data_IF_498478885353
#
_entry.id   IF_498478885353
#
_cell.length_a   1.000
_cell.length_b   1.000
_cell.length_c   1.000
_cell.angle_alpha   90.00
_cell.angle_beta   90.00
_cell.angle_gamma   90.00
#
_symmetry.space_group_name_H-M   'P 1'
#
loop_
_entity.id
_entity.type
_entity.pdbx_description
1 polymer ?
#
# COMPACT_ATOMS: atom_id res chain seq x y z
N UNK A 1 -12.34 2.10 -7.13
CA UNK A 1 -10.86 1.70 -6.98
C UNK A 1 -10.77 0.59 -6.38
N UNK A 2 -10.01 -0.64 -6.38
CA UNK A 2 -8.93 -1.52 -6.30
C UNK A 2 -7.73 -1.90 -6.44
N UNK A 3 -7.10 -3.05 -5.24
CA UNK A 3 -5.97 -3.01 -5.45
C UNK A 3 -5.65 -4.70 -5.99
N UNK A 4 -4.67 -4.50 -6.87
CA UNK A 4 -4.56 -5.56 -8.09
C UNK A 4 -3.45 -6.10 -7.17
N UNK A 5 -3.16 -6.83 -6.07
CA UNK A 5 -1.77 -7.50 -5.63
C UNK A 5 -0.96 -8.23 -6.81
N UNK A 6 0.23 -8.35 -6.87
CA UNK A 6 1.21 -8.55 -8.09
C UNK A 6 1.41 -10.03 -7.68
N UNK A 7 1.24 -10.43 -6.23
CA UNK A 7 1.06 -12.33 -5.96
C UNK A 7 0.56 -12.03 -5.44
N UNK A 8 -0.93 -13.29 -5.23
CA UNK A 8 -1.89 -13.36 -4.19
C UNK A 8 -1.55 -13.37 -3.01
N UNK A 9 -1.74 -12.91 -2.42
CA UNK A 9 -1.80 -13.12 -0.77
C UNK A 9 -1.35 -14.68 -0.05
N UNK A 10 -0.92 -15.22 0.33
CA UNK A 10 -0.87 -16.89 1.10
C UNK A 10 -0.48 -17.48 2.30
N UNK A 11 0.58 -16.20 2.67
CA UNK A 11 0.76 -16.14 4.26
C UNK A 11 -0.42 -15.13 4.72
N UNK A 12 -1.03 -15.91 6.13
CA UNK A 12 -1.52 -15.35 7.27
C UNK A 12 -0.87 -13.78 7.28
N UNK A 13 -0.25 -13.69 7.46
CA UNK A 13 0.51 -11.99 7.59
C UNK A 13 -0.08 -11.53 6.14
N UNK A 14 0.40 -11.71 5.15
CA UNK A 14 -0.04 -11.18 3.94
C UNK A 14 -1.65 -10.94 3.84
N UNK A 15 -2.32 -12.10 3.90
CA UNK A 15 -4.07 -11.87 4.02
C UNK A 15 -4.59 -11.13 4.97
N UNK A 16 -3.95 -10.95 6.54
CA UNK A 16 -4.38 -9.80 7.43
C UNK A 16 -4.18 -8.56 6.57
N UNK A 17 -2.68 -8.63 6.46
CA UNK A 17 -2.16 -7.15 5.76
C UNK A 17 -2.95 -6.83 4.59
N UNK A 18 -3.37 -7.37 3.61
CA UNK A 18 -4.29 -7.31 2.49
C UNK A 18 -5.39 -6.91 2.97
N UNK A 19 -6.12 -7.54 3.71
CA UNK A 19 -7.86 -7.40 4.46
C UNK A 19 -8.12 -6.17 5.22
N UNK A 20 -6.77 -5.47 5.53
CA UNK A 20 -6.77 -4.28 6.51
C UNK A 20 -7.46 -3.39 4.92
N UNK A 21 -5.58 -3.09 4.60
CA UNK A 21 -5.95 -1.79 3.58
C UNK A 21 -7.17 -1.98 2.63
N UNK A 22 -7.86 -3.07 2.46
CA UNK A 22 -8.71 -3.66 1.57
C UNK A 22 -10.04 -3.03 2.32
N UNK A 23 -10.30 -3.11 3.32
CA UNK A 23 -10.97 -2.49 3.94
C UNK A 23 -10.92 -0.80 4.04
N UNK A 24 -9.85 -0.02 4.07
CA UNK A 24 -9.43 1.05 3.76
C UNK A 24 -9.34 1.84 2.57
N UNK A 25 -10.05 1.01 1.27
CA UNK A 25 -9.98 1.47 0.27
C UNK A 25 -10.42 2.95 -0.37
N UNK A 26 -11.42 3.59 0.52
CA UNK A 26 -12.11 5.09 0.29
C UNK A 26 -10.80 5.94 0.98
N UNK A 27 -9.95 5.80 2.20
CA UNK A 27 -9.06 6.47 2.64
C UNK A 27 -7.85 6.19 1.58
N UNK A 28 -7.73 4.98 0.72
CA UNK A 28 -6.11 4.74 -0.03
C UNK A 28 -6.66 5.94 -1.00
N UNK A 29 -7.57 5.43 -1.51
CA UNK A 29 -8.32 7.00 -2.45
C UNK A 29 -8.08 7.95 -2.20
N UNK A 30 -8.19 8.65 -1.53
CA UNK A 30 -8.59 10.24 -0.63
C UNK A 30 -6.29 10.51 -0.91
N UNK A 31 -5.73 9.62 -0.25
CA UNK A 31 -4.58 9.60 -0.06
C UNK A 31 -3.59 9.55 -1.56
N UNK A 32 -4.20 8.95 -2.22
CA UNK A 32 -3.84 8.52 -3.83
C UNK A 32 -3.95 10.24 -4.89
N UNK A 33 -5.25 11.11 -4.39
CA UNK A 33 -5.38 12.11 -4.71
C UNK A 33 -5.01 13.09 -4.41
N UNK A 34 -4.59 12.97 -2.81
CA UNK A 34 -3.88 13.63 -2.36
C UNK A 34 -2.43 14.04 -2.57
N UNK A 35 -1.62 12.86 -3.20
CA UNK A 35 -0.74 11.90 -3.65
C UNK A 35 -0.53 13.26 -5.07
N UNK A 36 -1.44 13.01 -5.77
CA UNK A 36 -1.81 14.12 -7.30
C UNK A 36 -1.71 15.44 -6.86
N UNK A 37 -2.76 15.57 -6.27
CA UNK A 37 -2.79 17.39 -5.89
C UNK A 37 -1.57 17.95 -5.59
N UNK A 38 -0.77 17.20 -5.03
CA UNK A 38 0.14 18.27 -3.99
C UNK A 38 1.65 17.80 -5.00
N UNK A 39 1.22 16.73 -6.27
CA UNK A 39 2.65 16.27 -6.48
C UNK A 39 3.68 15.68 -6.23
N UNK A 40 3.16 14.93 -4.84
CA UNK A 40 4.15 14.24 -4.54
C UNK A 40 4.86 13.33 -5.32
N UNK A 41 6.32 12.87 -4.54
CA UNK A 41 6.81 11.64 -4.97
C UNK A 41 6.72 10.80 -4.42
N UNK A 42 6.22 10.09 -3.15
CA UNK A 42 5.70 9.24 -2.19
C UNK A 42 4.46 9.33 -1.39
N UNK A 43 3.71 8.97 -0.72
CA UNK A 43 3.00 9.10 0.53
C UNK A 43 3.22 7.82 1.48
N UNK A 44 3.55 8.20 2.45
CA UNK A 44 3.84 6.88 3.40
C UNK A 44 2.80 6.46 4.46
N UNK A 45 2.46 5.52 5.08
CA UNK A 45 1.54 5.75 6.77
C UNK A 45 1.77 4.32 7.30
N UNK A 46 1.84 4.65 8.24
CA UNK A 46 2.22 2.84 9.68
C UNK A 46 1.12 3.53 10.51
N UNK A 47 -0.49 2.86 9.99
CA UNK A 47 -1.39 2.43 10.97
C UNK A 47 -1.67 1.94 12.61
N UNK A 48 -2.35 2.12 13.09
CA UNK A 48 -2.08 1.05 14.44
C UNK A 48 -1.69 0.00 14.12
N UNK A 49 -0.54 -0.89 14.96
CA UNK A 49 -0.56 -2.46 14.99
C UNK A 49 -1.53 -3.54 14.76
N UNK A 50 -1.58 -4.07 13.74
CA UNK A 50 -2.29 -5.37 13.54
C UNK A 50 -1.43 -6.69 13.88
N UNK A 51 -2.03 -7.34 14.73
CA UNK A 51 -1.99 -8.40 15.77
C UNK A 51 -0.51 -8.38 16.53
N UNK A 52 -0.10 -6.91 16.97
CA UNK A 52 1.09 -6.51 17.52
C UNK A 52 2.26 -6.00 16.30
N UNK A 53 2.18 -6.01 15.40
CA UNK A 53 3.10 -6.14 14.89
C UNK A 53 2.57 -4.75 13.83
N UNK A 54 3.79 -3.83 13.53
CA UNK A 54 3.87 -2.38 12.51
C UNK A 54 3.61 -2.75 11.09
N UNK A 55 3.11 -2.39 10.07
CA UNK A 55 3.24 -2.57 8.94
C UNK A 55 2.73 -0.91 8.17
N UNK A 56 4.14 -0.60 7.67
CA UNK A 56 3.95 0.76 6.62
C UNK A 56 3.40 0.35 5.61
N UNK A 57 2.44 1.08 4.78
CA UNK A 57 1.78 1.36 3.44
C UNK A 57 2.56 2.44 2.74
N UNK A 58 2.83 2.06 1.34
CA UNK A 58 3.16 3.19 0.65
C UNK A 58 2.69 2.95 -0.72
N UNK A 59 2.41 4.38 -1.10
CA UNK A 59 1.78 4.51 -2.26
C UNK A 59 3.00 5.42 -3.12
N UNK A 60 3.24 5.53 -4.57
CA UNK A 60 4.48 5.50 -5.27
C UNK A 60 3.89 5.58 -6.69
N UNK A 61 4.08 6.23 -7.89
CA UNK A 61 4.02 6.27 -9.24
C UNK A 61 5.15 5.65 -9.79
N UNK A 62 4.74 4.61 -10.34
CA UNK A 62 5.71 3.83 -11.75
C UNK A 62 5.44 4.63 -12.70
N UNK A 63 6.85 4.76 -13.65
CA UNK A 63 6.54 6.18 -14.55
C UNK A 63 6.74 5.02 -15.83
N UNK A 64 7.56 4.19 -15.74
CA UNK A 64 7.42 3.18 -16.39
C UNK A 64 6.22 2.45 -17.01
N UNK A 65 5.58 2.21 -15.87
CA UNK A 65 3.87 1.52 -16.09
C UNK A 65 2.85 2.24 -16.32
N UNK A 66 3.34 3.56 -15.70
CA UNK A 66 2.12 4.46 -15.92
C UNK A 66 1.11 4.04 -14.72
N UNK A 67 1.38 3.54 -13.93
CA UNK A 67 0.40 3.07 -12.81
C UNK A 67 1.20 3.56 -11.34
N UNK A 68 -0.03 3.54 -10.27
CA UNK A 68 -0.23 3.93 -9.04
C UNK A 68 0.48 2.72 -8.33
N UNK A 69 1.14 2.12 -7.19
CA UNK A 69 1.72 1.39 -6.57
C UNK A 69 1.72 1.38 -5.42
N UNK A 70 1.31 0.35 -4.39
CA UNK A 70 1.11 0.41 -2.84
C UNK A 70 2.23 -0.86 -2.95
N UNK A 71 2.91 -0.51 -1.49
CA UNK A 71 3.74 -1.45 -1.47
C UNK A 71 3.41 -1.25 0.09
N UNK A 72 3.76 -2.52 1.25
CA UNK A 72 3.60 -3.07 2.17
C UNK A 72 4.97 -3.08 2.92
N UNK A 73 5.21 -2.75 3.84
CA UNK A 73 6.39 -3.18 4.66
C UNK A 73 6.06 -3.20 5.67
N UNK A 74 7.18 -4.49 6.71
CA UNK A 74 6.56 -4.77 7.63
C UNK A 74 7.97 -3.34 8.47
N UNK A 75 7.36 -3.49 9.89
CA UNK A 75 7.97 -2.08 10.64
C UNK A 75 6.92 -0.65 10.14
N UNK A 76 7.85 0.58 10.91
CA UNK A 76 7.29 1.85 10.89
C UNK A 76 7.85 2.68 9.95
N UNK A 77 8.76 2.32 8.84
CA UNK A 77 9.41 2.91 8.03
C UNK A 77 9.65 1.94 6.54
N UNK A 78 9.29 2.57 5.28
CA UNK A 78 9.52 1.50 4.29
C UNK A 78 11.19 1.73 3.93
N UNK A 79 11.20 0.90 2.94
CA UNK A 79 12.94 0.52 2.85
C UNK A 79 13.78 -0.21 3.34
N UNK A 80 13.32 -0.72 4.90
CA UNK A 80 14.45 -1.36 5.08
C UNK A 80 14.31 -3.00 5.04
N UNK A 81 13.62 -3.19 4.30
CA UNK A 81 13.20 -4.55 3.72
C UNK A 81 12.67 -5.01 2.75
N UNK A 82 12.34 -6.20 1.91
CA UNK A 82 10.92 -6.42 1.13
C UNK A 82 10.15 -6.12 1.23
N UNK A 83 9.51 -5.41 0.35
CA UNK A 83 7.70 -5.48 0.94
C UNK A 83 7.16 -6.57 1.02
N UNK A 84 6.32 -7.09 1.97
CA UNK A 84 5.88 -8.09 2.29
C UNK A 84 4.70 -8.15 1.35
N UNK A 85 4.06 -7.07 0.83
CA UNK A 85 3.14 -7.53 -0.26
C UNK A 85 3.68 -6.10 -1.34
N UNK A 86 3.03 -5.91 -2.68
CA UNK A 86 3.28 -5.09 -3.23
C UNK A 86 1.96 -5.41 -4.28
N UNK A 87 1.30 -4.16 -4.98
CA UNK A 87 0.21 -4.37 -5.93
C UNK A 87 -0.09 -3.06 -6.90
N UNK A 88 -0.75 -2.98 -7.84
CA UNK A 88 -1.26 -1.80 -9.03
C UNK A 88 -2.39 -1.35 -8.37
N UNK A 89 -3.04 0.15 -8.06
CA UNK A 89 -3.95 0.66 -7.90
C UNK A 89 -4.82 1.02 -9.28
N UNK A 90 -6.11 0.40 -8.99
CA UNK A 90 -6.87 0.45 -10.24
C UNK A 90 -7.50 1.60 -10.02
N UNK A 91 -8.03 2.53 -10.83
CA UNK A 91 -8.87 3.33 -10.84
C UNK A 91 -10.51 2.54 -11.56
N UNK A 92 -11.68 2.74 -10.80
CA UNK A 92 -12.98 2.28 -11.63
C UNK A 92 -13.45 2.75 -12.75
#
# INVERSE_FOLDING_TARGET
MKINWDKYPRKQEEIIVAAYIESKIGAVENLVNLFIKENLLTISWTPTPLNGNYYTYEIKYHRHREKYLINVWKGVRTGDAMPILYGDIQFG
#
